data_IF_704058241852
#
_entry.id   IF_704058241852
#
_cell.length_a   1.000
_cell.length_b   1.000
_cell.length_c   1.000
_cell.angle_alpha   90.00
_cell.angle_beta   90.00
_cell.angle_gamma   90.00
#
_symmetry.space_group_name_H-M   'P 1'
#
loop_
_entity.id
_entity.type
_entity.pdbx_description
1 polymer ?
#
# COMPACT_ATOMS: atom_id res chain seq x y z
N UNK A 1 7.82 41.70 58.17
CA UNK A 1 7.25 40.67 58.66
C UNK A 1 6.61 40.33 56.65
N UNK A 2 7.61 39.47 56.28
CA UNK A 2 7.65 38.60 54.68
C UNK A 2 7.24 39.52 53.47
N UNK A 3 7.91 39.75 52.72
CA UNK A 3 7.55 40.01 51.22
C UNK A 3 6.73 38.58 51.00
N UNK A 4 5.69 38.84 50.06
CA UNK A 4 5.43 38.17 48.66
C UNK A 4 4.51 38.80 47.56
N UNK A 5 5.74 38.95 46.62
CA UNK A 5 5.77 39.55 45.61
C UNK A 5 4.75 38.81 44.62
N UNK A 6 3.93 39.14 44.15
CA UNK A 6 2.81 38.82 43.10
C UNK A 6 3.26 39.53 41.12
N UNK A 7 4.26 39.31 40.87
CA UNK A 7 4.81 39.16 39.48
C UNK A 7 3.11 39.23 38.25
N UNK A 8 2.49 39.44 37.90
CA UNK A 8 1.81 39.70 36.58
C UNK A 8 2.59 40.19 35.28
N UNK A 9 3.61 39.11 34.54
CA UNK A 9 4.37 39.33 33.22
C UNK A 9 2.99 39.62 32.55
N UNK A 10 2.88 40.61 31.48
CA UNK A 10 1.64 40.40 30.47
C UNK A 10 2.55 39.73 29.60
N UNK A 11 2.20 38.79 28.99
CA UNK A 11 2.40 38.66 27.37
C UNK A 11 1.59 39.25 26.49
N UNK A 12 2.59 40.45 25.77
CA UNK A 12 3.09 40.75 24.45
C UNK A 12 2.37 39.62 23.14
N UNK A 13 1.10 39.28 23.10
CA UNK A 13 0.78 38.34 21.28
C UNK A 13 1.45 39.98 20.41
N UNK A 14 2.49 39.85 20.20
CA UNK A 14 2.97 40.03 18.66
C UNK A 14 1.97 39.44 17.84
N UNK A 15 0.93 39.94 17.40
CA UNK A 15 0.32 39.55 15.81
C UNK A 15 1.53 39.93 14.82
N UNK A 16 1.89 38.76 14.01
CA UNK A 16 2.32 39.07 13.09
C UNK A 16 1.65 38.45 11.56
N UNK A 17 1.74 39.77 11.34
CA UNK A 17 0.75 39.88 9.85
C UNK A 17 1.76 39.38 8.83
N UNK A 18 1.79 37.58 8.42
CA UNK A 18 2.16 37.02 7.62
C UNK A 18 1.30 37.34 6.42
N UNK A 19 2.00 38.23 5.56
CA UNK A 19 1.48 38.38 3.76
C UNK A 19 1.36 37.18 3.58
N UNK A 20 0.32 36.68 3.10
CA UNK A 20 -0.33 34.98 2.08
C UNK A 20 0.46 35.71 0.94
N UNK A 21 1.41 35.02 0.32
CA UNK A 21 1.66 35.06 -1.01
C UNK A 21 0.58 34.17 -1.83
N UNK A 22 -0.08 34.75 -2.68
CA UNK A 22 -0.96 34.03 -3.52
C UNK A 22 -0.27 33.57 -4.06
N UNK A 23 0.02 32.16 -4.14
CA UNK A 23 0.83 31.17 -4.78
C UNK A 23 0.04 30.19 -6.17
N UNK A 24 -0.06 30.14 -6.69
CA UNK A 24 -0.58 29.53 -8.31
C UNK A 24 -1.98 29.00 -8.02
N UNK A 25 -2.89 29.36 -8.48
CA UNK A 25 -3.81 28.82 -9.22
C UNK A 25 -3.43 27.68 -9.97
N UNK A 26 -3.54 26.41 -9.78
CA UNK A 26 -4.11 25.43 -10.49
C UNK A 26 -4.64 25.26 -11.60
N UNK A 27 -4.02 25.46 -12.93
CA UNK A 27 -5.31 25.31 -13.90
C UNK A 27 -6.76 24.48 -13.84
N UNK A 28 -7.48 24.86 -14.94
CA UNK A 28 -8.76 23.61 -14.81
C UNK A 28 -7.95 22.42 -15.30
N UNK A 29 -7.64 21.68 -14.75
CA UNK A 29 -7.27 19.82 -14.86
C UNK A 29 -5.59 20.00 -14.66
N UNK A 30 -5.13 19.14 -13.86
CA UNK A 30 -3.62 18.85 -13.71
C UNK A 30 -3.55 17.25 -14.01
N UNK A 31 -2.51 17.43 -14.72
CA UNK A 31 -2.31 15.73 -14.81
C UNK A 31 -0.85 15.76 -15.18
N UNK A 32 0.14 14.79 -14.24
CA UNK A 32 1.29 14.38 -14.39
C UNK A 32 1.60 13.10 -14.35
N UNK A 33 2.45 13.07 -15.39
CA UNK A 33 3.07 11.47 -15.65
C UNK A 33 4.17 11.38 -15.20
N UNK A 34 5.01 10.23 -15.03
CA UNK A 34 6.06 9.95 -14.44
C UNK A 34 7.04 9.11 -15.26
N UNK A 35 8.32 9.10 -16.14
CA UNK A 35 8.75 8.12 -16.94
C UNK A 35 9.31 7.44 -15.88
N UNK A 36 9.60 5.77 -16.40
CA UNK A 36 9.97 4.77 -15.62
C UNK A 36 11.94 4.75 -15.62
N UNK A 37 12.70 4.83 -14.79
CA UNK A 37 14.23 5.32 -15.17
C UNK A 37 14.49 3.62 -15.37
N UNK A 38 15.57 3.92 -16.40
CA UNK A 38 16.36 3.56 -16.79
C UNK A 38 17.25 2.39 -16.14
N UNK A 39 16.44 0.93 -16.23
CA UNK A 39 17.27 -0.17 -15.82
C UNK A 39 16.17 -0.52 -14.67
N UNK A 40 14.98 -0.34 -14.65
CA UNK A 40 13.58 -0.67 -13.59
C UNK A 40 13.07 -1.09 -14.90
N UNK A 41 12.38 -2.79 -14.38
CA UNK A 41 11.59 -3.32 -14.96
C UNK A 41 10.12 -2.86 -15.64
N UNK A 42 9.86 -2.82 -16.79
CA UNK A 42 9.02 -2.15 -17.53
C UNK A 42 7.92 -3.58 -18.02
N UNK A 43 6.23 -3.31 -17.73
CA UNK A 43 5.39 -4.31 -18.56
C UNK A 43 4.85 -3.60 -19.75
N UNK A 44 4.87 -4.45 -20.49
CA UNK A 44 3.97 -4.37 -22.19
C UNK A 44 2.59 -5.08 -22.16
N UNK A 45 2.19 -5.06 -21.48
CA UNK A 45 0.66 -5.90 -21.50
C UNK A 45 -0.50 -5.11 -22.10
N UNK A 46 0.06 -3.27 -21.60
CA UNK A 46 -1.52 -1.95 -22.08
C UNK A 46 -0.29 -1.47 -22.06
N UNK A 47 -0.85 -0.64 -23.70
CA UNK A 47 -0.69 1.17 -23.50
C UNK A 47 -1.52 1.59 -23.40
N UNK A 48 -1.20 2.63 -22.25
CA UNK A 48 -1.93 3.09 -21.34
C UNK A 48 -1.37 4.95 -21.83
N UNK A 49 -2.91 5.68 -21.44
CA UNK A 49 -2.70 7.12 -22.09
C UNK A 49 -3.91 7.13 -20.48
N UNK A 50 -3.95 9.08 -20.60
CA UNK A 50 -4.52 9.72 -20.25
C UNK A 50 -4.93 11.35 -20.63
N UNK A 51 -5.44 11.54 -20.27
CA UNK A 51 -5.85 13.47 -20.13
C UNK A 51 -7.06 13.71 -19.67
N UNK A 52 -7.00 15.21 -19.10
CA UNK A 52 -7.71 16.05 -19.04
C UNK A 52 -8.59 16.38 -19.91
N UNK A 53 -10.13 16.14 -20.10
CA UNK A 53 -10.89 16.12 -20.98
C UNK A 53 -10.88 17.19 -21.51
N UNK A 54 -10.95 17.30 -23.00
CA UNK A 54 -10.44 18.15 -24.38
C UNK A 54 -9.32 18.74 -24.35
N UNK A 55 -8.13 17.68 -23.60
CA UNK A 55 -6.91 17.91 -23.53
C UNK A 55 -6.15 17.16 -24.54
N UNK A 56 -4.98 16.72 -24.85
CA UNK A 56 -3.93 15.95 -25.57
C UNK A 56 -4.04 14.68 -24.73
N UNK A 57 -3.96 13.77 -25.40
CA UNK A 57 -3.84 12.10 -24.71
C UNK A 57 -2.08 11.93 -24.29
N UNK A 58 -1.29 12.05 -22.84
CA UNK A 58 -0.15 11.81 -22.04
C UNK A 58 -0.02 10.22 -22.47
N UNK A 59 1.28 9.86 -22.64
CA UNK A 59 1.28 7.79 -22.41
C UNK A 59 1.72 8.29 -21.07
N UNK A 60 1.52 7.02 -20.61
CA UNK A 60 2.10 6.38 -19.25
C UNK A 60 2.53 5.43 -19.17
N UNK A 61 3.78 5.07 -19.00
CA UNK A 61 4.37 4.11 -18.97
C UNK A 61 4.28 2.90 -17.51
N UNK A 62 4.84 1.71 -18.05
CA UNK A 62 3.81 0.92 -16.76
C UNK A 62 5.50 0.15 -16.46
N UNK A 63 5.36 0.17 -14.83
CA UNK A 63 5.85 -0.91 -14.32
C UNK A 63 5.62 -1.98 -14.01
N UNK A 64 6.34 -3.26 -14.00
CA UNK A 64 6.42 -4.74 -14.23
C UNK A 64 6.20 -5.04 -12.69
N UNK A 65 5.47 -5.22 -11.95
CA UNK A 65 5.05 -5.80 -10.86
C UNK A 65 5.16 -6.97 -11.00
N UNK A 66 5.33 -8.26 -10.06
CA UNK A 66 5.41 -9.38 -10.07
C UNK A 66 4.28 -10.32 -8.98
N UNK A 67 3.15 -11.34 -9.51
CA UNK A 67 2.51 -12.03 -8.90
C UNK A 67 2.69 -13.20 -8.30
N UNK A 68 2.09 -13.66 -7.84
CA UNK A 68 2.21 -15.53 -6.83
C UNK A 68 0.93 -16.08 -7.04
N UNK A 69 1.30 -17.10 -7.70
CA UNK A 69 0.54 -18.49 -8.00
C UNK A 69 0.65 -19.86 -7.45
N UNK A 70 0.13 -19.91 -6.28
CA UNK A 70 0.79 -21.01 -5.25
C UNK A 70 -0.30 -22.64 -6.17
N UNK A 71 0.37 -23.58 -5.83
CA UNK A 71 -0.66 -24.80 -5.86
C UNK A 71 -0.01 -25.34 -4.43
N UNK A 72 -1.65 -25.63 -3.41
CA UNK A 72 -1.50 -25.52 -2.32
C UNK A 72 -1.34 -27.23 -2.32
N UNK A 73 -1.46 -28.22 -3.39
CA UNK A 73 -1.47 -29.84 -3.33
C UNK A 73 0.59 -30.06 -3.46
N UNK A 74 1.00 -29.25 -4.22
CA UNK A 74 2.56 -29.56 -4.32
C UNK A 74 3.41 -28.52 -3.58
N UNK A 75 3.02 -27.35 -3.54
CA UNK A 75 4.09 -26.47 -2.83
C UNK A 75 4.32 -25.97 -4.08
N UNK A 76 4.12 -25.80 -5.24
CA UNK A 76 4.87 -25.26 -6.51
C UNK A 76 4.58 -23.94 -6.53
N UNK A 77 5.30 -22.72 -6.94
CA UNK A 77 4.74 -21.62 -7.37
C UNK A 77 4.62 -20.96 -9.18
N UNK A 78 4.14 -20.29 -9.96
CA UNK A 78 4.60 -19.79 -10.71
C UNK A 78 4.17 -18.63 -10.96
N UNK A 79 5.35 -17.38 -11.05
CA UNK A 79 5.16 -15.59 -10.97
C UNK A 79 4.86 -15.42 -12.65
N UNK A 80 3.56 -14.51 -12.53
CA UNK A 80 3.07 -13.41 -13.14
C UNK A 80 3.51 -12.18 -13.10
N UNK A 81 3.42 -11.74 -14.22
CA UNK A 81 4.16 -10.19 -14.38
C UNK A 81 2.76 -9.41 -14.81
N UNK A 82 2.82 -8.50 -14.39
CA UNK A 82 1.35 -7.58 -14.06
C UNK A 82 1.86 -6.21 -14.38
N UNK A 83 0.62 -5.52 -14.90
CA UNK A 83 1.18 -3.70 -15.08
C UNK A 83 0.74 -2.73 -14.09
N UNK A 84 1.53 -1.55 -13.70
CA UNK A 84 1.10 -0.87 -12.79
C UNK A 84 1.52 0.13 -13.57
N UNK A 85 0.60 1.34 -14.01
CA UNK A 85 1.07 2.84 -14.28
C UNK A 85 0.54 3.41 -12.82
N UNK A 86 1.03 4.90 -12.59
CA UNK A 86 0.97 5.66 -11.79
C UNK A 86 0.99 7.29 -12.44
N UNK A 87 0.13 8.02 -11.79
CA UNK A 87 0.13 9.41 -12.45
C UNK A 87 -0.63 10.48 -11.01
N UNK A 88 -0.54 11.39 -11.13
CA UNK A 88 -1.08 12.51 -10.41
C UNK A 88 -1.96 13.23 -11.52
N UNK A 89 -2.89 13.68 -10.42
CA UNK A 89 -4.44 14.27 -11.23
C UNK A 89 -4.98 15.35 -10.47
N UNK A 90 -5.85 16.51 -10.73
CA UNK A 90 -6.97 16.97 -10.17
C UNK A 90 -7.93 17.29 -10.82
N UNK A 91 -8.95 16.98 -10.65
CA UNK A 91 -10.43 17.11 -11.16
C UNK A 91 -10.72 15.86 -11.92
N UNK A 92 -10.61 16.30 -13.03
CA UNK A 92 -11.17 14.74 -13.84
C UNK A 92 -10.44 14.74 -14.70
N UNK A 93 -10.22 12.98 -15.11
CA UNK A 93 -9.14 12.53 -16.31
C UNK A 93 -9.63 11.71 -16.50
N UNK A 94 -10.19 11.71 -17.96
CA UNK A 94 -10.32 10.49 -19.42
C UNK A 94 -8.71 9.46 -19.16
N UNK A 95 -8.95 8.11 -18.80
CA UNK A 95 -8.46 6.86 -19.19
C UNK A 95 -8.57 5.70 -20.40
N UNK A 96 -7.78 5.52 -21.08
CA UNK A 96 -7.37 4.65 -22.18
C UNK A 96 -6.42 3.98 -22.14
N UNK A 97 -6.70 2.59 -21.97
CA UNK A 97 -6.06 1.39 -22.08
C UNK A 97 -6.24 0.51 -22.89
N UNK A 98 -5.12 0.03 -23.84
CA UNK A 98 -4.93 -0.64 -24.88
C UNK A 98 -4.04 -2.17 -24.72
N UNK A 99 -5.18 -3.21 -24.51
CA UNK A 99 -4.71 -4.70 -23.97
C UNK A 99 -4.05 -4.43 -25.41
N UNK A 100 -2.89 -5.25 -25.55
CA UNK A 100 -1.41 -5.54 -26.20
C UNK A 100 -1.21 -7.03 -27.24
N UNK A 101 -1.72 -7.83 -25.98
CA UNK A 101 -2.00 -9.08 -26.43
C UNK A 101 -3.22 -10.12 -26.83
N UNK A 102 -4.03 -9.63 -27.23
CA UNK A 102 -5.82 -10.12 -27.76
C UNK A 102 -6.73 -8.70 -27.83
N UNK A 103 -7.71 -9.52 -28.44
CA UNK A 103 -9.09 -8.57 -27.90
C UNK A 103 -9.47 -8.70 -26.70
N UNK A 104 -9.95 -7.51 -26.33
CA UNK A 104 -11.02 -7.98 -25.10
C UNK A 104 -12.27 -8.04 -25.42
N UNK A 105 -12.66 -8.72 -24.69
CA UNK A 105 -14.22 -10.12 -24.53
C UNK A 105 -14.87 -9.48 -23.76
N UNK A 106 -14.36 -9.21 -22.18
CA UNK A 106 -14.60 -8.53 -21.17
C UNK A 106 -13.62 -7.55 -20.84
N UNK A 107 -14.40 -6.60 -20.22
CA UNK A 107 -13.59 -5.44 -19.22
C UNK A 107 -14.38 -4.85 -18.21
N UNK A 108 -13.82 -5.11 -16.67
CA UNK A 108 -14.11 -3.96 -15.51
C UNK A 108 -13.25 -3.35 -15.15
N UNK A 109 -13.60 -2.26 -14.12
CA UNK A 109 -13.05 -1.83 -12.90
C UNK A 109 -13.17 -2.37 -11.47
N UNK A 110 -12.12 -2.32 -11.03
CA UNK A 110 -12.58 -2.48 -9.42
C UNK A 110 -11.56 -1.76 -9.14
N UNK A 111 -11.63 -1.93 -7.30
CA UNK A 111 -13.02 -2.32 -6.77
C UNK A 111 -14.42 -1.79 -7.26
N UNK A 112 -15.15 -2.38 -7.11
CA UNK A 112 -16.75 -2.48 -7.51
C UNK A 112 -17.53 -1.86 -7.26
N UNK A 113 -16.99 -1.28 -5.63
CA UNK A 113 -17.74 -0.33 -4.67
C UNK A 113 -17.63 0.90 -5.33
N UNK A 114 -16.61 1.48 -6.10
CA UNK A 114 -16.73 2.46 -7.07
C UNK A 114 -17.64 3.21 -8.11
N UNK A 115 -18.36 1.91 -8.44
CA UNK A 115 -19.59 1.98 -9.09
C UNK A 115 -18.63 2.36 -10.82
N UNK A 116 -18.22 1.98 -10.54
CA UNK A 116 -16.89 2.47 -12.38
C UNK A 116 -17.65 1.52 -13.59
N UNK A 117 -18.04 2.15 -14.73
CA UNK A 117 -18.30 1.20 -15.65
C UNK A 117 -17.46 1.79 -16.92
N UNK A 118 -16.62 0.33 -17.80
CA UNK A 118 -15.72 0.59 -18.21
C UNK A 118 -16.25 0.67 -19.81
N UNK A 119 -16.20 1.47 -21.59
CA UNK A 119 -16.39 1.62 -22.49
C UNK A 119 -15.35 0.70 -23.21
N UNK A 120 -15.56 -0.19 -23.60
CA UNK A 120 -14.99 -1.03 -24.23
C UNK A 120 -15.28 -0.87 -26.20
N UNK A 121 -14.06 -0.99 -26.96
CA UNK A 121 -13.83 -0.75 -28.65
C UNK A 121 -12.34 -1.99 -28.82
N UNK A 122 -12.83 -3.13 -29.53
CA UNK A 122 -11.63 -3.71 -29.80
C UNK A 122 -11.15 -3.99 -28.92
N UNK A 123 -9.90 -3.70 -28.44
CA UNK A 123 -8.81 -4.23 -27.56
C UNK A 123 -8.77 -2.78 -26.79
N UNK A 124 -9.04 -1.77 -26.70
CA UNK A 124 -9.41 -0.53 -25.74
C UNK A 124 -10.38 -0.87 -24.84
N UNK A 125 -9.82 -0.13 -23.85
CA UNK A 125 -10.62 0.31 -22.80
C UNK A 125 -10.38 1.64 -22.03
N UNK A 126 -11.62 2.58 -21.98
CA UNK A 126 -11.72 3.91 -21.69
C UNK A 126 -13.10 4.10 -20.57
N UNK A 127 -12.40 4.83 -19.57
CA UNK A 127 -13.31 5.06 -18.55
C UNK A 127 -12.66 7.00 -18.15
N UNK A 128 -13.26 6.93 -17.22
CA UNK A 128 -12.96 8.44 -16.14
C UNK A 128 -13.23 8.56 -15.25
N UNK A 129 -12.07 8.88 -14.72
CA UNK A 129 -11.51 9.07 -12.69
C UNK A 129 -12.20 10.85 -12.64
N UNK A 130 -12.92 11.39 -11.78
CA UNK A 130 -13.10 12.81 -11.09
C UNK A 130 -12.73 12.80 -10.04
N UNK A 131 -11.86 11.82 -9.71
CA UNK A 131 -10.64 12.37 -8.34
C UNK A 131 -9.89 11.01 -8.57
N UNK A 132 -8.50 11.13 -7.68
CA UNK A 132 -7.55 10.14 -7.72
C UNK A 132 -7.92 8.73 -6.52
N UNK A 133 -7.90 7.83 -6.91
CA UNK A 133 -8.47 6.36 -6.59
C UNK A 133 -7.32 5.57 -7.01
N UNK A 134 -7.35 4.64 -6.34
CA UNK A 134 -6.83 3.53 -6.80
C UNK A 134 -7.49 2.46 -7.46
N UNK A 135 -7.26 1.76 -8.85
CA UNK A 135 -7.85 0.70 -9.99
C UNK A 135 -7.54 -0.52 -10.21
N UNK A 136 -8.16 -0.70 -10.70
CA UNK A 136 -7.39 -2.13 -11.61
C UNK A 136 -8.28 -2.28 -12.81
N UNK A 137 -7.72 -2.20 -13.89
CA UNK A 137 -8.53 -2.45 -15.22
C UNK A 137 -7.93 -4.04 -15.60
N UNK A 138 -9.34 -5.01 -15.38
CA UNK A 138 -9.35 -6.24 -15.76
C UNK A 138 -9.99 -6.53 -17.11
N UNK A 139 -8.94 -7.44 -17.41
CA UNK A 139 -9.36 -8.03 -19.14
C UNK A 139 -9.94 -9.25 -19.34
N UNK A 140 -10.81 -9.67 -20.01
CA UNK A 140 -10.76 -11.22 -20.18
C UNK A 140 -10.79 -12.12 -19.48
N UNK A 141 -11.22 -11.84 -17.88
CA UNK A 141 -11.32 -12.29 -16.62
C UNK A 141 -9.50 -13.05 -15.83
N UNK A 142 -9.14 -12.26 -16.62
CA UNK A 142 -7.43 -13.01 -16.49
C UNK A 142 -7.12 -11.74 -15.10
N UNK A 143 -6.91 -12.57 -14.19
CA UNK A 143 -6.61 -12.01 -12.78
C UNK A 143 -4.79 -11.55 -12.82
N UNK A 144 -4.08 -12.02 -13.31
CA UNK A 144 -2.54 -11.98 -12.84
C UNK A 144 -2.06 -10.90 -14.41
N UNK A 145 -2.33 -11.08 -15.49
CA UNK A 145 -2.44 -10.08 -16.69
C UNK A 145 -3.08 -8.76 -16.39
N UNK A 146 -3.46 -8.08 -15.48
CA UNK A 146 -4.07 -7.07 -14.77
C UNK A 146 -3.28 -5.82 -15.43
N UNK A 147 -4.21 -4.47 -15.01
CA UNK A 147 -3.62 -2.96 -15.09
C UNK A 147 -3.67 -2.61 -13.75
N UNK A 148 -3.07 -2.45 -12.75
CA UNK A 148 -3.14 -0.69 -12.05
C UNK A 148 -2.62 0.00 -12.25
N UNK A 149 -3.59 0.66 -11.91
CA UNK A 149 -3.66 2.74 -12.50
C UNK A 149 -3.70 2.98 -10.53
N UNK A 150 -2.46 3.25 -10.23
CA UNK A 150 -2.33 4.27 -8.51
C UNK A 150 -2.63 5.58 -9.08
N UNK A 151 -3.11 6.31 -8.30
CA UNK A 151 -3.15 8.03 -8.58
C UNK A 151 -3.50 8.96 -7.23
N UNK A 152 -2.70 10.23 -7.42
CA UNK A 152 -2.46 10.46 -6.55
C UNK A 152 -3.02 12.18 -6.68
N UNK A 153 -3.44 13.09 -5.30
CA UNK A 153 -3.48 14.36 -5.83
C UNK A 153 -2.27 14.99 -6.19
N UNK A 154 -2.31 16.15 -6.74
CA UNK A 154 -0.97 16.89 -7.11
C UNK A 154 -0.08 17.05 -5.50
N UNK A 155 1.08 16.95 -5.69
CA UNK A 155 2.48 16.95 -4.73
C UNK A 155 2.67 18.76 -4.25
N UNK A 156 1.57 19.15 -2.70
CA UNK A 156 1.73 20.60 -2.83
C UNK A 156 2.66 20.64 -1.61
N UNK A 157 3.42 19.92 -1.12
CA UNK A 157 4.30 19.69 0.11
C UNK A 157 5.40 18.92 0.24
N UNK A 158 6.27 19.36 -0.94
CA UNK A 158 7.47 18.72 -1.17
C UNK A 158 8.54 19.32 -0.77
N UNK A 159 9.46 18.55 -0.08
CA UNK A 159 10.27 19.26 1.22
C UNK A 159 11.82 20.01 0.27
N UNK A 160 12.20 20.68 0.59
CA UNK A 160 13.20 21.37 -0.17
C UNK A 160 14.45 20.33 -0.13
N UNK A 161 15.24 19.70 -0.96
CA UNK A 161 16.21 18.79 -1.54
C UNK A 161 17.55 19.06 -0.25
N UNK A 162 17.72 20.44 -0.41
CA UNK A 162 19.08 21.06 0.66
C UNK A 162 18.41 21.09 2.02
N UNK A 163 17.29 20.67 2.36
CA UNK A 163 16.97 21.16 3.86
C UNK A 163 17.76 19.79 4.77
N UNK A 164 18.62 20.10 6.10
CA UNK A 164 18.96 18.87 6.81
C UNK A 164 18.44 17.87 7.32
N UNK A 165 16.97 18.01 7.66
CA UNK A 165 16.26 16.99 8.34
C UNK A 165 15.52 15.89 6.89
N UNK A 166 16.07 16.50 5.61
CA UNK A 166 15.06 15.87 4.95
C UNK A 166 16.48 15.00 3.90
N UNK A 167 15.99 13.68 3.92
CA UNK A 167 16.70 12.83 3.06
C UNK A 167 16.11 12.77 1.26
N UNK A 168 16.29 12.95 0.64
CA UNK A 168 15.68 13.75 -0.83
C UNK A 168 16.16 12.90 -2.00
N UNK A 169 15.00 11.78 -2.30
CA UNK A 169 15.55 11.16 -3.51
C UNK A 169 14.44 11.79 -4.80
N UNK A 170 15.32 12.53 -6.04
CA UNK A 170 14.51 12.74 -7.02
C UNK A 170 14.63 12.15 -8.26
N UNK A 171 13.90 12.31 -9.28
CA UNK A 171 13.68 11.53 -10.29
C UNK A 171 15.01 10.49 -10.65
N UNK A 172 14.68 9.42 -11.16
CA UNK A 172 15.69 8.12 -11.45
C UNK A 172 16.03 7.03 -10.89
N UNK A 173 16.75 5.85 -11.22
CA UNK A 173 17.29 4.68 -10.42
C UNK A 173 18.44 4.67 -9.38
N UNK A 174 17.59 5.24 -7.80
CA UNK A 174 19.19 4.83 -7.12
C UNK A 174 19.11 3.28 -6.12
N UNK A 175 20.18 2.95 -6.70
CA UNK A 175 20.86 1.75 -6.35
C UNK A 175 21.46 1.80 -4.85
N UNK A 176 21.24 1.72 -3.96
CA UNK A 176 22.19 1.47 -2.13
C UNK A 176 22.99 0.30 -1.74
N UNK A 177 23.97 0.44 -1.28
CA UNK A 177 24.35 -0.97 -1.26
C UNK A 177 24.74 -1.37 0.00
N UNK A 178 23.77 -0.48 0.68
CA UNK A 178 23.47 -0.60 2.26
C UNK A 178 22.29 -0.02 3.08
N UNK A 179 21.94 -0.72 3.80
CA UNK A 179 20.70 -0.38 4.87
C UNK A 179 20.33 1.17 5.07
N UNK A 180 19.25 1.80 4.83
CA UNK A 180 19.07 3.04 4.34
C UNK A 180 18.25 3.10 5.97
N UNK A 181 19.19 4.15 6.84
CA UNK A 181 18.98 4.28 8.58
C UNK A 181 17.64 5.65 8.05
N UNK A 182 16.93 5.94 8.36
CA UNK A 182 16.09 6.87 9.09
C UNK A 182 15.76 7.23 10.66
N UNK A 183 16.37 8.25 10.87
CA UNK A 183 16.68 8.66 12.03
C UNK A 183 15.43 9.47 12.90
N UNK A 184 15.67 10.02 13.77
CA UNK A 184 14.21 10.73 14.54
C UNK A 184 14.86 12.15 14.02
N UNK A 185 13.81 12.56 13.88
CA UNK A 185 13.07 14.09 13.38
C UNK A 185 13.79 14.34 11.91
N UNK A 186 13.59 12.95 11.32
CA UNK A 186 14.03 12.58 9.74
C UNK A 186 12.83 13.05 9.07
N UNK A 187 12.80 13.31 7.56
CA UNK A 187 11.88 13.06 6.39
C UNK A 187 12.61 11.68 5.79
N UNK A 188 12.43 11.07 5.21
CA UNK A 188 12.80 10.45 3.59
C UNK A 188 11.87 10.84 2.68
N UNK A 189 11.81 11.74 1.61
CA UNK A 189 11.22 11.68 0.86
C UNK A 189 11.79 11.28 -1.05
N UNK A 190 11.04 10.82 -1.17
CA UNK A 190 10.92 9.78 -2.66
C UNK A 190 9.59 10.42 -3.78
N UNK A 191 10.71 11.88 -4.65
CA UNK A 191 9.79 12.45 -5.54
C UNK A 191 9.39 11.18 -6.65
N UNK A 192 8.08 11.86 -7.11
CA UNK A 192 7.71 11.14 -8.34
C UNK A 192 8.93 10.88 -9.55
N UNK A 193 8.78 10.05 -10.24
CA UNK A 193 9.73 9.51 -11.36
C UNK A 193 11.28 8.83 -10.44
N UNK A 194 11.07 8.79 -9.16
CA UNK A 194 12.15 8.31 -7.97
C UNK A 194 12.06 6.54 -7.89
N UNK A 195 12.53 5.97 -8.22
CA UNK A 195 12.93 4.51 -7.68
C UNK A 195 14.46 4.07 -6.69
N UNK A 196 13.89 3.43 -5.47
CA UNK A 196 15.18 2.93 -4.74
C UNK A 196 14.97 1.84 -4.87
N UNK A 197 16.33 1.27 -4.64
CA UNK A 197 16.88 -0.46 -4.60
C UNK A 197 17.89 -0.51 -3.05
N UNK A 198 17.25 -0.65 -1.88
CA UNK A 198 17.92 -1.05 -1.25
C UNK A 198 17.71 -2.37 -0.03
N UNK A 199 18.86 -2.62 0.50
CA UNK A 199 18.89 -3.46 0.89
C UNK A 199 17.19 -3.49 2.22
N UNK A 200 17.58 -2.82 2.95
CA UNK A 200 16.21 -2.52 3.72
C UNK A 200 16.19 -1.11 4.16
N UNK A 201 14.90 -0.25 4.36
CA UNK A 201 14.97 0.95 5.21
C UNK A 201 14.58 0.82 6.85
N UNK A 202 15.74 1.89 7.41
CA UNK A 202 15.09 1.02 8.86
C UNK A 202 14.65 2.39 9.21
N UNK A 203 13.51 2.00 10.62
CA UNK A 203 13.71 3.26 11.88
C UNK A 203 14.00 2.86 12.77
N UNK A 204 14.56 2.97 14.15
CA UNK A 204 15.02 1.99 15.18
C UNK A 204 15.11 3.19 15.98
N UNK A 205 15.12 2.43 17.40
CA UNK A 205 15.08 3.21 18.56
C UNK A 205 14.49 4.88 18.23
N UNK A 206 13.93 5.72 17.47
CA UNK A 206 13.29 6.58 17.12
C UNK A 206 11.90 7.45 16.81
N UNK A 207 11.85 8.84 16.66
CA UNK A 207 10.63 9.33 17.15
C UNK A 207 10.71 10.37 15.83
N UNK A 208 9.26 10.63 15.74
CA UNK A 208 8.75 11.96 14.63
C UNK A 208 9.74 11.86 12.84
N UNK A 209 9.61 10.56 12.64
CA UNK A 209 10.16 10.24 11.42
C UNK A 209 8.72 9.93 10.23
N UNK A 210 9.38 10.71 9.50
CA UNK A 210 8.43 10.36 8.42
C UNK A 210 8.85 9.97 7.13
N UNK A 211 8.14 8.63 6.35
CA UNK A 211 8.76 8.18 4.94
C UNK A 211 7.95 8.72 3.79
N UNK A 212 7.56 9.27 2.96
CA UNK A 212 6.95 10.07 2.14
C UNK A 212 7.51 10.05 0.91
N UNK A 213 6.36 10.11 -0.36
CA UNK A 213 6.62 10.85 -1.57
C UNK A 213 6.00 9.86 -2.40
N UNK A 214 6.11 10.15 -3.50
CA UNK A 214 5.10 10.04 -4.82
C UNK A 214 5.95 8.38 -5.96
N UNK A 215 7.30 8.22 -5.02
CA UNK A 215 8.35 7.40 -6.18
C UNK A 215 7.93 5.91 -4.89
N UNK A 216 8.68 4.92 -5.78
CA UNK A 216 8.51 3.41 -5.98
C UNK A 216 10.21 3.01 -4.95
N UNK A 217 9.90 1.93 -4.18
CA UNK A 217 10.63 1.39 -3.59
C UNK A 217 10.65 0.18 -4.32
N UNK A 218 11.56 -0.90 -4.65
CA UNK A 218 12.11 -1.88 -5.19
C UNK A 218 13.12 -2.73 -5.16
N UNK A 219 12.39 -3.90 -5.07
CA UNK A 219 13.52 -5.09 -4.75
C UNK A 219 13.16 -6.42 -5.11
N UNK A 220 13.71 -7.00 -6.15
CA UNK A 220 13.73 -8.24 -6.26
C UNK A 220 13.69 -9.20 -6.09
N UNK A 221 14.37 -9.48 -4.51
CA UNK A 221 14.21 -10.16 -3.30
C UNK A 221 13.47 -10.39 -2.68
N UNK A 222 12.87 -9.32 -1.81
CA UNK A 222 11.91 -9.04 -0.93
C UNK A 222 12.70 -8.54 -0.05
N UNK A 223 12.49 -7.01 0.21
CA UNK A 223 12.88 -6.02 1.22
C UNK A 223 12.12 -5.36 1.72
N UNK A 224 12.43 -4.49 3.17
CA UNK A 224 11.58 -4.00 4.07
C UNK A 224 11.72 -2.43 4.26
N UNK A 225 11.02 -1.66 4.66
CA UNK A 225 10.44 -0.83 5.41
C UNK A 225 10.19 -1.61 7.08
N UNK A 226 11.11 -1.14 7.83
CA UNK A 226 10.85 -1.88 9.50
C UNK A 226 11.30 -0.73 10.46
N UNK A 227 10.25 -0.79 11.11
CA UNK A 227 9.78 0.59 12.06
C UNK A 227 10.05 -0.52 13.58
N UNK A 228 11.13 -0.17 14.12
CA UNK A 228 11.61 -1.39 15.21
C UNK A 228 11.41 0.04 16.71
N UNK A 229 10.75 -0.48 17.70
CA UNK A 229 10.58 0.36 18.99
C UNK A 229 10.88 1.51 18.50
N UNK A 230 10.29 2.08 17.97
CA UNK A 230 9.92 3.72 17.52
C UNK A 230 8.63 4.19 18.15
N UNK A 231 8.59 5.28 17.55
CA UNK A 231 7.23 6.20 17.81
C UNK A 231 7.12 7.47 17.01
N UNK A 232 6.04 8.04 17.01
CA UNK A 232 5.49 9.04 16.09
C UNK A 232 6.06 8.64 14.65
N UNK A 233 5.90 7.61 13.92
CA UNK A 233 6.12 6.92 12.09
C UNK A 233 5.45 7.17 10.95
N UNK A 234 5.16 8.51 10.74
CA UNK A 234 4.41 8.45 9.30
C UNK A 234 5.28 7.58 7.84
N UNK A 235 4.52 6.46 7.31
CA UNK A 235 5.03 6.39 5.77
C UNK A 235 3.56 6.38 5.28
N UNK A 236 4.10 7.33 4.11
CA UNK A 236 3.15 7.99 3.24
C UNK A 236 3.21 8.12 1.95
N UNK A 237 2.15 7.68 1.17
CA UNK A 237 1.96 7.65 -0.82
C UNK A 237 2.90 7.34 -2.06
N UNK A 238 3.81 5.77 -0.76
CA UNK A 238 5.05 5.77 -1.34
C UNK A 238 4.30 4.01 -2.11
N UNK A 239 5.06 3.16 -3.28
CA UNK A 239 4.76 2.54 -3.77
C UNK A 239 5.53 0.93 -3.61
N UNK A 240 5.47 -0.10 -2.89
CA UNK A 240 6.13 -1.00 -2.95
C UNK A 240 6.00 -1.96 -3.92
N UNK A 241 7.28 -2.89 -4.82
CA UNK A 241 7.29 -4.07 -5.56
C UNK A 241 8.56 -4.68 -4.81
N UNK A 242 7.99 -5.76 -4.20
CA UNK A 242 8.18 -6.45 -3.34
C UNK A 242 8.76 -5.98 -1.97
N UNK A 243 8.91 -4.46 -1.49
CA UNK A 243 9.19 -3.89 -0.87
C UNK A 243 8.23 -3.56 0.48
N UNK A 244 8.15 -4.14 1.60
CA UNK A 244 7.07 -4.26 1.98
C UNK A 244 7.00 -3.72 3.90
N UNK A 245 6.52 -2.71 3.99
CA UNK A 245 6.69 -2.09 5.73
C UNK A 245 6.10 -2.75 6.34
N UNK A 246 6.94 -2.81 7.72
CA UNK A 246 6.41 -3.61 8.67
C UNK A 246 6.80 -2.83 10.20
N UNK A 247 6.04 -2.90 11.07
CA UNK A 247 6.58 -2.21 12.09
C UNK A 247 6.40 -3.51 13.37
N UNK A 248 7.22 -3.12 14.22
CA UNK A 248 7.86 -4.12 15.74
C UNK A 248 7.67 -3.22 16.94
N UNK A 249 7.53 -3.63 17.81
CA UNK A 249 7.27 -3.33 19.51
C UNK A 249 7.35 -1.38 19.16
N UNK A 250 6.20 -1.33 18.36
CA UNK A 250 5.99 0.45 17.63
C UNK A 250 5.01 1.51 18.46
N UNK A 251 4.80 2.33 19.05
CA UNK A 251 3.91 3.09 19.08
C UNK A 251 3.85 4.72 17.76
N UNK A 252 2.10 4.62 18.65
CA UNK A 252 2.08 5.69 16.82
C UNK A 252 2.74 5.45 15.43
N UNK A 253 2.16 4.34 15.12
CA UNK A 253 3.04 4.26 13.39
C UNK A 253 1.35 4.54 12.77
N UNK A 254 1.40 5.26 11.44
CA UNK A 254 0.69 5.71 10.52
C UNK A 254 1.07 4.80 9.12
N UNK A 255 0.49 3.83 8.62
CA UNK A 255 0.82 3.64 7.14
C UNK A 255 -0.47 4.29 6.56
N UNK A 256 -0.23 5.31 5.81
CA UNK A 256 -1.32 6.37 4.90
C UNK A 256 -0.87 5.94 3.60
N UNK A 257 -2.10 5.86 2.59
CA UNK A 257 -2.56 5.35 1.06
C UNK A 257 -1.76 4.78 0.73
N UNK A 258 -0.35 3.94 1.80
CA UNK A 258 0.40 3.03 0.70
C UNK A 258 0.05 1.77 -0.27
N UNK A 259 1.03 1.76 -1.04
CA UNK A 259 0.21 0.53 -2.23
C UNK A 259 1.52 -0.46 -2.13
N UNK A 260 1.49 -1.64 -2.17
CA UNK A 260 2.60 -2.48 -2.98
C UNK A 260 2.21 -3.91 -3.61
N UNK A 261 3.00 -4.87 -4.09
CA UNK A 261 2.86 -5.89 -4.38
C UNK A 261 4.05 -7.00 -4.00
N UNK A 262 3.80 -8.28 -3.51
CA UNK A 262 4.35 -9.34 -3.07
C UNK A 262 4.56 -10.09 -4.51
N UNK A 263 5.96 -10.81 -4.41
CA UNK A 263 5.84 -12.65 -5.28
C UNK A 263 7.17 -13.02 -4.43
N UNK A 264 7.77 -13.07 -2.95
CA UNK A 264 8.19 -14.05 -2.58
C UNK A 264 7.98 -14.52 -1.34
N UNK A 265 8.80 -15.54 -1.49
CA UNK A 265 8.28 -16.38 -0.08
C UNK A 265 8.20 -15.65 1.11
N UNK A 266 7.16 -15.92 1.97
CA UNK A 266 6.30 -14.99 2.87
C UNK A 266 6.08 -13.79 2.42
N UNK A 267 5.59 -13.37 1.66
CA UNK A 267 5.72 -12.00 1.39
C UNK A 267 4.41 -11.44 1.79
N UNK A 268 4.08 -11.12 3.02
CA UNK A 268 3.37 -10.81 3.74
C UNK A 268 3.56 -9.56 3.13
N UNK A 269 2.46 -8.32 3.12
CA UNK A 269 2.61 -6.71 3.19
C UNK A 269 2.68 -5.63 4.07
N UNK A 270 1.52 -5.69 5.41
CA UNK A 270 2.14 -5.08 6.30
C UNK A 270 1.53 -5.63 7.81
N UNK A 271 2.55 -6.02 8.32
CA UNK A 271 2.52 -7.01 9.58
C UNK A 271 3.06 -5.82 10.62
N UNK A 272 2.55 -6.20 11.74
CA UNK A 272 2.30 -5.52 13.23
C UNK A 272 2.95 -6.61 14.08
N UNK A 273 3.23 -6.30 14.70
CA UNK A 273 3.65 -7.29 15.84
C UNK A 273 3.94 -6.35 17.07
N UNK A 274 3.34 -6.21 18.16
CA UNK A 274 3.45 -5.80 19.77
C UNK A 274 3.43 -4.25 19.65
N UNK A 275 2.75 -3.65 18.70
CA UNK A 275 2.32 -2.25 18.91
C UNK A 275 1.29 -2.02 19.45
N UNK A 276 1.18 -0.06 19.60
CA UNK A 276 0.34 0.28 20.74
C UNK A 276 -0.06 1.41 19.55
N UNK A 277 -1.49 2.28 18.95
CA UNK A 277 -2.03 2.81 18.28
C UNK A 277 -1.50 2.88 16.98
N UNK A 278 -1.75 1.85 15.73
CA UNK A 278 -1.42 1.81 14.87
C UNK A 278 -2.46 1.92 13.91
N UNK A 279 -2.45 3.25 12.89
CA UNK A 279 -3.42 3.24 11.86
C UNK A 279 -2.80 2.82 9.77
N UNK A 280 -4.03 1.64 9.81
CA UNK A 280 -3.07 1.29 8.19
C UNK A 280 -4.54 1.94 7.33
N UNK A 281 -4.65 3.19 6.92
CA UNK A 281 -5.39 3.93 6.19
C UNK A 281 -5.35 4.25 4.91
N UNK A 282 -6.15 3.87 3.51
CA UNK A 282 -6.49 4.42 2.42
C UNK A 282 -5.16 3.27 1.86
N UNK A 283 -5.19 2.00 1.67
CA UNK A 283 -4.02 1.32 1.44
C UNK A 283 -4.65 0.24 0.05
N UNK A 284 -3.66 0.00 -1.06
CA UNK A 284 -3.67 -0.66 -1.70
C UNK A 284 -2.66 -2.38 -1.37
N UNK A 285 -3.06 -3.46 -1.52
CA UNK A 285 -1.97 -4.06 -0.99
C UNK A 285 -2.22 -5.77 -1.98
N UNK A 286 -1.54 -5.78 -2.60
CA UNK A 286 -1.77 -7.44 -3.61
C UNK A 286 -0.01 -8.17 -3.10
N UNK A 287 -0.60 -9.17 -2.53
CA UNK A 287 0.49 -9.81 -1.74
C UNK A 287 0.52 -11.15 -1.87
N UNK A 288 1.88 -12.20 -1.92
CA UNK A 288 1.90 -13.46 -2.17
C UNK A 288 1.19 -14.15 -0.52
N UNK A 289 1.32 -13.64 0.39
CA UNK A 289 1.12 -13.92 1.36
C UNK A 289 0.13 -13.08 2.24
N UNK A 290 -0.25 -12.86 3.77
CA UNK A 290 -1.05 -12.37 4.30
C UNK A 290 -0.81 -11.02 3.81
N UNK A 291 -1.97 -9.80 2.88
CA UNK A 291 -1.71 -8.49 3.12
C UNK A 291 -1.68 -7.74 4.09
N UNK A 292 -2.43 -7.80 5.12
CA UNK A 292 -2.34 -7.18 6.67
C UNK A 292 -2.53 -8.26 7.51
N UNK A 293 -1.10 -8.73 8.59
CA UNK A 293 -0.89 -9.28 9.70
C UNK A 293 -0.87 -8.31 11.03
N UNK A 294 -1.66 -8.67 11.88
CA UNK A 294 -1.59 -8.12 13.42
C UNK A 294 -1.40 -9.21 14.17
N UNK A 295 -0.44 -9.79 14.52
CA UNK A 295 0.92 -10.16 15.73
C UNK A 295 0.98 -9.80 17.09
N UNK A 296 0.95 -10.74 17.95
CA UNK A 296 1.65 -10.20 19.14
C UNK A 296 3.35 -11.10 18.89
N UNK A 297 3.68 -11.96 20.09
CA UNK A 297 4.78 -12.61 19.83
C UNK A 297 5.10 -13.28 19.30
N UNK A 298 6.27 -12.88 18.30
CA UNK A 298 6.69 -13.57 17.59
C UNK A 298 8.64 -13.53 17.73
N UNK A 299 9.50 -14.38 17.93
CA UNK A 299 10.75 -14.48 18.04
C UNK A 299 11.05 -13.21 18.78
N UNK A 300 11.79 -12.86 18.94
CA UNK A 300 12.76 -11.83 19.87
C UNK A 300 11.41 -10.59 20.03
N UNK A 301 10.18 -10.56 19.51
CA UNK A 301 9.74 -9.20 19.61
C UNK A 301 8.24 -9.70 20.84
N UNK A 302 7.97 -8.97 21.77
CA UNK A 302 7.28 -9.28 23.10
C UNK A 302 6.36 -8.33 23.32
N UNK A 303 5.01 -8.82 23.67
CA UNK A 303 4.14 -7.74 24.00
C UNK A 303 2.42 -7.96 23.51
N UNK A 304 1.97 -6.68 24.05
CA UNK A 304 0.57 -6.80 23.03
C UNK A 304 0.64 -6.38 21.70
N UNK A 305 -0.21 -6.45 21.04
CA UNK A 305 -0.81 -5.42 19.79
C UNK A 305 -2.25 -4.53 19.96
N UNK A 306 -2.59 -3.61 20.83
CA UNK A 306 -3.43 -2.19 21.16
C UNK A 306 -3.53 -1.41 19.86
N UNK A 307 -4.94 -1.00 20.14
CA UNK A 307 -5.39 0.18 19.71
C UNK A 307 -5.14 -0.25 17.95
N UNK A 308 -5.21 -1.13 16.78
CA UNK A 308 -5.34 -1.09 15.92
C UNK A 308 -6.32 -0.85 15.14
N UNK A 309 -6.17 0.21 14.02
CA UNK A 309 -7.33 0.53 13.11
C UNK A 309 -7.12 0.17 11.84
N UNK A 310 -7.47 -0.48 10.93
CA UNK A 310 -7.57 -0.74 9.39
C UNK A 310 -8.64 -0.36 8.67
N UNK A 311 -8.54 0.51 7.93
CA UNK A 311 -9.32 1.07 7.20
C UNK A 311 -9.22 1.74 5.65
N UNK A 312 -10.67 2.00 5.07
CA UNK A 312 -10.68 2.76 3.39
C UNK A 312 -9.62 2.41 2.78
N UNK A 313 -9.87 0.68 2.97
CA UNK A 313 -8.77 0.04 1.67
C UNK A 313 -8.55 -1.31 0.92
N UNK A 314 -7.98 -0.89 -0.02
CA UNK A 314 -8.17 -2.40 -1.37
C UNK A 314 -6.94 -3.72 -0.67
N UNK A 315 -7.71 -4.65 -0.62
CA UNK A 315 -7.12 -5.91 -0.30
C UNK A 315 -6.95 -7.16 -1.67
N UNK A 316 -6.06 -7.65 -2.04
CA UNK A 316 -5.67 -8.83 -2.79
C UNK A 316 -4.99 -9.99 -2.47
N UNK A 317 -5.35 -11.31 -1.86
CA UNK A 317 -4.10 -12.16 -1.40
C UNK A 317 -3.85 -12.94 -2.44
N UNK A 318 -2.65 -12.68 -3.28
CA UNK A 318 -3.05 -13.97 -4.17
C UNK A 318 -1.81 -15.37 -3.26
N UNK A 319 -1.69 -15.30 -2.38
CA UNK A 319 -1.91 -16.33 -1.55
C UNK A 319 -2.51 -15.90 -0.15
N UNK A 320 -3.27 -16.63 0.79
CA UNK A 320 -2.89 -16.85 2.18
C UNK A 320 -4.27 -15.23 2.48
N UNK A 321 -4.21 -14.60 3.47
CA UNK A 321 -5.46 -14.11 3.83
C UNK A 321 -5.15 -12.02 3.30
N UNK A 322 -6.28 -11.90 3.51
CA UNK A 322 -6.46 -9.92 3.14
C UNK A 322 -6.19 -9.75 4.54
N UNK A 323 -6.56 -10.24 5.31
CA UNK A 323 -6.69 -9.35 6.86
C UNK A 323 -6.28 -11.22 7.80
N UNK A 324 -5.26 -11.43 8.45
CA UNK A 324 -4.51 -12.04 9.35
C UNK A 324 -4.43 -11.46 11.28
N UNK A 325 -5.14 -11.99 12.26
CA UNK A 325 -5.14 -11.34 13.16
C UNK A 325 -4.80 -12.87 14.08
N UNK A 326 -3.54 -12.49 15.04
CA UNK A 326 -3.09 -13.79 15.75
C UNK A 326 -2.01 -14.73 14.99
N UNK A 327 -2.00 -16.20 15.19
CA UNK A 327 -1.29 -16.88 15.12
C UNK A 327 0.13 -16.89 15.51
N UNK A 328 0.58 -15.99 15.75
CA UNK A 328 1.62 -15.31 16.60
C UNK A 328 1.29 -15.12 17.57
N UNK A 329 2.23 -15.89 18.90
CA UNK A 329 2.08 -15.76 20.71
C UNK A 329 2.73 -16.15 21.55
N UNK A 330 2.72 -15.93 22.83
CA UNK A 330 3.65 -16.34 24.10
C UNK A 330 2.81 -17.68 24.48
N UNK A 331 2.69 -18.56 24.61
CA UNK A 331 2.48 -19.74 25.56
C UNK A 331 2.49 -19.78 26.69
N UNK A 332 3.92 -19.21 27.45
CA UNK A 332 4.06 -19.50 28.69
C UNK A 332 3.84 -17.86 28.70
N UNK A 333 3.47 -17.09 28.65
CA UNK A 333 3.08 -15.82 29.00
C UNK A 333 2.10 -15.05 27.99
N UNK A 334 1.25 -15.53 27.88
CA UNK A 334 -0.17 -15.33 27.22
C UNK A 334 -0.18 -13.70 27.13
N UNK A 335 -0.36 -13.30 25.64
CA UNK A 335 -0.83 -11.80 25.17
C UNK A 335 -1.90 -11.51 24.73
N UNK A 336 -2.25 -10.09 24.73
CA UNK A 336 -3.53 -9.67 24.28
C UNK A 336 -2.92 -9.05 22.69
N UNK A 337 -4.10 -9.50 22.02
CA UNK A 337 -4.42 -8.67 20.49
C UNK A 337 -5.67 -7.48 21.09
N UNK A 338 -6.02 -6.21 21.44
CA UNK A 338 -7.20 -5.91 21.74
C UNK A 338 -7.29 -4.27 20.72
N UNK A 339 -8.43 -3.93 20.56
CA UNK A 339 -9.10 -2.79 20.55
C UNK A 339 -8.87 -2.82 18.80
N UNK A 340 -9.59 -3.69 17.98
CA UNK A 340 -9.40 -3.55 16.35
C UNK A 340 -10.43 -3.05 16.17
N UNK A 341 -9.76 -2.05 15.37
CA UNK A 341 -11.27 -1.52 14.06
C UNK A 341 -11.14 -2.00 13.13
N UNK A 342 -11.55 -2.68 12.38
CA UNK A 342 -11.60 -2.93 10.56
C UNK A 342 -12.92 -2.22 9.95
N UNK A 343 -12.25 -1.58 9.32
CA UNK A 343 -13.90 -0.40 8.18
C UNK A 343 -13.74 0.03 6.80
N UNK A 344 -14.57 -0.26 5.99
CA UNK A 344 -14.64 0.45 4.52
C UNK A 344 -13.58 -0.66 3.88
N UNK A 345 -13.57 -1.79 3.73
CA UNK A 345 -12.88 -2.59 2.85
C UNK A 345 -13.16 -3.49 1.81
N UNK A 346 -12.13 -3.43 0.66
CA UNK A 346 -12.68 -3.98 -0.17
C UNK A 346 -11.81 -5.02 -0.54
N UNK A 347 -12.15 -6.00 -0.21
CA UNK A 347 -11.29 -7.61 -0.58
C UNK A 347 -11.65 -7.64 -1.85
N UNK A 348 -10.50 -7.76 -3.10
CA UNK A 348 -10.98 -8.03 -4.59
C UNK A 348 -10.65 -9.71 -4.75
N UNK A 349 -9.59 -9.56 -3.70
CA UNK A 349 -9.68 -11.92 -4.05
C UNK A 349 -8.75 -12.62 -2.69
N UNK A 350 -9.13 -13.69 -2.29
CA UNK A 350 -7.83 -14.21 -1.95
C UNK A 350 -7.83 -16.00 -2.56
N UNK A 351 -6.82 -16.19 -2.12
CA UNK A 351 -6.36 -17.50 -2.39
C UNK A 351 -5.69 -18.35 -1.02
N UNK A 352 -6.85 -18.92 0.09
CA UNK A 352 -6.26 -19.67 1.18
C UNK A 352 -6.70 -20.52 0.66
N UNK A 353 -5.87 -21.88 0.90
CA UNK A 353 -6.00 -23.08 0.88
C UNK A 353 -5.40 -23.85 2.48
N UNK A 354 -5.48 -23.24 3.53
CA UNK A 354 -4.94 -23.94 4.94
C UNK A 354 -6.29 -24.07 6.07
N UNK A 355 -6.44 -25.11 5.64
CA UNK A 355 -8.28 -25.40 6.93
C UNK A 355 -8.17 -24.48 7.67
N UNK A 356 -7.04 -24.77 8.39
CA UNK A 356 -7.01 -24.59 10.30
C UNK A 356 -7.60 -22.90 10.72
N UNK A 357 -7.23 -22.04 9.64
CA UNK A 357 -7.52 -20.50 9.98
C UNK A 357 -7.95 -20.00 8.78
N UNK A 358 -9.29 -20.72 7.91
CA UNK A 358 -10.00 -20.04 6.78
C UNK A 358 -10.56 -18.41 7.02
N UNK A 359 -10.44 -18.04 6.06
CA UNK A 359 -11.35 -16.65 5.92
C UNK A 359 -10.87 -15.39 5.47
N UNK A 360 -11.51 -14.57 5.02
CA UNK A 360 -11.24 -13.61 4.07
C UNK A 360 -10.49 -12.27 5.76
N UNK A 361 -10.77 -12.26 6.86
CA UNK A 361 -10.57 -11.56 7.80
C UNK A 361 -10.53 -13.09 9.00
N UNK A 362 -9.26 -13.72 9.30
CA UNK A 362 -8.85 -14.22 10.12
C UNK A 362 -8.41 -14.26 11.73
N UNK A 363 -9.52 -14.63 12.33
CA UNK A 363 -9.02 -13.98 13.92
C UNK A 363 -8.52 -15.47 14.58
N UNK A 364 -6.97 -15.49 14.82
CA UNK A 364 -6.54 -16.88 15.27
C UNK A 364 -5.86 -16.43 16.52
N UNK A 365 -6.37 -16.49 17.67
CA UNK A 365 -5.70 -16.82 19.01
C UNK A 365 -4.87 -17.78 19.45
N UNK A 366 -3.98 -18.05 18.69
CA UNK A 366 -2.46 -18.82 18.54
C UNK A 366 -2.07 -18.50 19.70
N UNK A 367 -0.96 -19.72 20.27
CA UNK A 367 -0.54 -19.69 21.36
C UNK A 367 -0.90 -19.53 22.48
N UNK A 368 -2.32 -19.72 22.81
CA UNK A 368 -3.05 -19.24 24.21
C UNK A 368 -3.43 -18.11 24.42
N UNK A 369 -3.16 -16.91 23.02
CA UNK A 369 -3.51 -15.41 23.19
C UNK A 369 -4.93 -15.33 23.60
N UNK A 370 -4.90 -14.13 23.66
CA UNK A 370 -6.27 -13.47 23.81
C UNK A 370 -6.49 -12.67 22.60
N UNK A 371 -7.44 -12.73 21.73
CA UNK A 371 -8.17 -11.38 20.82
C UNK A 371 -9.42 -10.96 21.30
N UNK A 372 -9.62 -9.78 21.67
CA UNK A 372 -10.93 -8.68 22.42
C UNK A 372 -10.83 -7.44 22.06
N UNK A 373 -12.31 -7.25 22.03
CA UNK A 373 -12.68 -5.69 21.75
C UNK A 373 -12.33 -5.28 19.70
N UNK A 374 -12.60 -6.10 19.23
CA UNK A 374 -12.83 -6.17 17.79
C UNK A 374 -14.07 -5.57 17.23
N UNK A 375 -14.14 -4.68 16.31
CA UNK A 375 -15.04 -4.20 15.15
C UNK A 375 -14.65 -4.28 13.77
N UNK A 376 -15.70 -4.83 13.23
CA UNK A 376 -15.52 -5.00 11.83
C UNK A 376 -16.58 -4.68 11.15
N UNK A 377 -16.77 -3.75 10.32
CA UNK A 377 -17.33 -3.12 9.92
C UNK A 377 -17.44 -2.13 8.05
N UNK A 378 -18.33 -2.36 7.64
CA UNK A 378 -18.64 -2.24 6.26
C UNK A 378 -17.39 -2.73 5.30
N UNK A 379 -17.40 -4.27 5.33
CA UNK A 379 -16.34 -5.01 4.42
C UNK A 379 -17.42 -5.70 3.12
N UNK A 380 -16.34 -5.14 1.88
CA UNK A 380 -17.11 -6.04 0.52
C UNK A 380 -15.91 -6.81 0.34
N UNK A 381 -16.09 -8.16 -0.12
CA UNK A 381 -15.80 -8.79 -0.98
C UNK A 381 -16.65 -9.48 -2.11
N UNK A 382 -15.36 -9.58 -3.24
CA UNK A 382 -15.57 -9.42 -4.19
C UNK A 382 -15.01 -10.70 -5.48
N UNK A 383 -15.49 -11.88 -4.98
CA UNK A 383 -15.07 -13.39 -5.04
C UNK A 383 -15.34 -13.50 -6.69
N UNK A 384 -14.25 -13.79 -7.27
CA UNK A 384 -14.27 -14.09 -8.89
C UNK A 384 -13.35 -15.66 -8.43
N UNK A 385 -14.51 -16.79 -9.28
CA UNK A 385 -14.19 -18.13 -9.38
C UNK A 385 -13.07 -18.09 -10.60
N UNK A 386 -12.10 -18.46 -10.15
CA UNK A 386 -11.23 -19.15 -11.73
C UNK A 386 -11.25 -20.39 -11.64
N UNK A 387 -12.50 -21.01 -12.43
CA UNK A 387 -12.90 -22.65 -12.52
C UNK A 387 -11.02 -23.05 -12.92
N UNK A 388 -10.59 -23.58 -12.13
CA UNK A 388 -9.81 -24.42 -11.58
C UNK A 388 -9.65 -25.24 -13.00
N UNK A 389 -8.72 -26.16 -13.73
CA UNK A 389 -8.85 -26.99 -15.13
C UNK A 389 -9.99 -28.26 -14.33
N UNK A 390 -11.10 -28.09 -15.34
CA UNK A 390 -12.30 -28.93 -14.90
C UNK A 390 -11.42 -30.68 -14.55
N UNK A 391 -11.96 -30.98 -13.43
CA UNK A 391 -11.93 -32.52 -12.92
C UNK A 391 -12.34 -33.21 -13.90
N UNK A 392 -10.83 -33.78 -14.56
CA UNK A 392 -11.23 -35.01 -15.45
C UNK A 392 -11.06 -35.74 -14.84
N UNK A 393 -12.64 -36.75 -14.17
CA UNK A 393 -12.93 -37.86 -14.41
C UNK A 393 -12.84 -37.89 -12.78
N UNK A 394 -14.79 -37.51 -11.87
CA UNK A 394 -15.40 -38.65 -11.23
C UNK A 394 -16.14 -39.25 -12.38
N UNK A 395 -15.24 -40.53 -12.84
CA UNK A 395 -16.84 -41.20 -13.56
C UNK A 395 -17.34 -42.20 -12.76
N UNK A 396 -18.53 -41.68 -12.70
CA UNK A 396 -19.30 -42.67 -11.76
C UNK A 396 -19.50 -43.96 -11.95
N UNK A 397 -18.94 -44.87 -11.14
CA UNK A 397 -19.20 -46.14 -11.02
C UNK A 397 -19.87 -46.67 -9.62
#
# INVERSE_FOLDING_TARGET
MRLSTAIKSACFLLLGQSTIAEGAKTPKGFLQTWPIPDGVPVATSFDVKARVPGGKWQSIETYQPVLNEVNFTTGGSIKHNSSLAYLDFDGTVEIQARYTKDRVSKAVIRPYSFNLSPKKSGSVVTFTLDQPRDVIVQVNDDIFDALHIFTNPPDTDIPSEGDKDVMYYGPGYHKLNSTLEVGSGKTLYVAGGAVISAPDITVTNSSDVTIRGRGLLYSPKGNSIQVYRSSNVLIDRLVGINFLPRAYESKDVTFSHWRDFSAVQWGDGMDVYCCENVLIDSVFLRNSDDCIAVYAHRDEWYGNSTNITIQDSILWADVAHPINIGTHGNTEDPETIAGLTIRNIDILDQREGQVDYQGTIALNPGDGNLIQDVLIDDVQHQVQHIAGPRDQGCTSA
#
